data_IF_220260732451
#
_entry.id   IF_220260732451
#
_cell.length_a   1.000
_cell.length_b   1.000
_cell.length_c   1.000
_cell.angle_alpha   90.00
_cell.angle_beta   90.00
_cell.angle_gamma   90.00
#
_symmetry.space_group_name_H-M   'P 1'
#
loop_
_entity.id
_entity.type
_entity.pdbx_description
1 polymer ?
#
# COMPACT_ATOMS: atom_id res chain seq x y z
N UNK A 1 1.87 15.32 -16.63
CA UNK A 1 2.25 16.39 -15.92
C UNK A 1 2.68 17.60 -16.86
N UNK A 2 1.37 18.76 -16.44
CA UNK A 2 1.02 19.86 -17.45
C UNK A 2 0.56 21.11 -16.85
N UNK A 3 -0.26 20.69 -16.29
CA UNK A 3 -0.69 22.12 -15.20
C UNK A 3 0.39 22.34 -14.29
N UNK A 4 1.35 21.46 -14.07
CA UNK A 4 2.63 21.88 -12.70
C UNK A 4 2.19 21.60 -11.56
N UNK A 5 0.59 21.35 -11.62
CA UNK A 5 0.27 20.80 -9.80
C UNK A 5 1.02 19.53 -9.14
N UNK A 6 1.80 20.06 -8.34
CA UNK A 6 2.95 19.05 -7.98
C UNK A 6 2.14 18.60 -6.51
N UNK A 7 1.15 18.94 -6.11
CA UNK A 7 0.41 18.00 -5.05
C UNK A 7 -0.38 16.90 -5.99
N UNK A 8 -1.27 17.39 -6.73
CA UNK A 8 -2.08 16.20 -7.89
C UNK A 8 -0.70 15.54 -8.37
N UNK A 9 0.13 15.66 -8.97
CA UNK A 9 0.95 14.58 -9.06
C UNK A 9 1.57 13.58 -8.67
N UNK A 10 1.99 14.54 -6.94
CA UNK A 10 2.28 13.31 -6.11
C UNK A 10 1.52 12.63 -5.44
N UNK A 11 0.17 12.96 -5.53
CA UNK A 11 -1.37 11.67 -5.37
C UNK A 11 -1.18 10.79 -5.97
N UNK A 12 -1.14 11.39 -7.50
CA UNK A 12 -1.25 9.80 -8.35
C UNK A 12 -0.09 9.21 -8.79
N UNK A 13 1.08 9.36 -8.28
CA UNK A 13 2.17 8.81 -8.20
C UNK A 13 2.42 7.65 -7.26
N UNK A 14 1.48 8.46 -6.19
CA UNK A 14 1.57 7.48 -4.93
C UNK A 14 0.24 6.27 -4.92
N UNK A 15 -0.71 6.89 -5.66
CA UNK A 15 -1.73 5.99 -5.98
C UNK A 15 -1.41 5.04 -6.86
N UNK A 16 -0.52 5.51 -8.36
CA UNK A 16 -0.73 4.31 -8.74
C UNK A 16 0.54 3.17 -8.51
N UNK A 17 1.72 3.73 -7.45
CA UNK A 17 2.57 2.32 -6.94
C UNK A 17 1.83 1.41 -5.99
N UNK A 18 0.61 2.39 -5.07
CA UNK A 18 -0.24 1.30 -4.11
C UNK A 18 -1.13 0.49 -5.36
N UNK A 19 -1.92 0.87 -5.62
CA UNK A 19 -2.86 -0.25 -6.58
C UNK A 19 -2.55 -1.16 -7.81
N UNK A 20 -0.50 -0.76 -7.86
CA UNK A 20 -0.29 -2.48 -8.31
C UNK A 20 0.06 -3.33 -6.64
N UNK A 21 0.08 -2.69 -5.99
CA UNK A 21 0.40 -3.58 -4.91
C UNK A 21 -0.78 -4.30 -4.55
N UNK A 22 -1.94 -3.79 -4.20
CA UNK A 22 -2.94 -3.94 -4.24
C UNK A 22 -3.60 -4.86 -4.92
N UNK A 23 -3.38 -4.73 -6.54
CA UNK A 23 -3.69 -5.94 -7.77
C UNK A 23 -3.15 -7.19 -7.48
N UNK A 24 -1.84 -7.13 -6.86
CA UNK A 24 -0.96 -8.48 -6.64
C UNK A 24 -1.68 -8.71 -5.70
N UNK A 25 -2.26 -8.36 -4.27
CA UNK A 25 -2.67 -8.88 -3.24
C UNK A 25 -4.15 -9.61 -4.01
N UNK A 26 -4.81 -8.51 -4.32
CA UNK A 26 -6.29 -9.46 -4.82
C UNK A 26 -5.74 -10.59 -5.77
N UNK A 27 -5.04 -10.24 -6.63
CA UNK A 27 -4.52 -11.39 -7.56
C UNK A 27 -4.48 -12.83 -6.52
N UNK A 28 -3.33 -13.05 -6.15
CA UNK A 28 -2.74 -13.77 -4.66
C UNK A 28 -4.47 -14.75 -3.82
N UNK A 29 -5.24 -13.69 -3.92
CA UNK A 29 -5.99 -13.67 -3.09
C UNK A 29 -7.23 -14.82 -4.07
N UNK A 30 -7.46 -14.40 -4.98
CA UNK A 30 -8.25 -15.34 -6.45
C UNK A 30 -7.39 -16.48 -6.69
N UNK A 31 -6.02 -16.47 -6.48
CA UNK A 31 -5.54 -17.96 -7.03
C UNK A 31 -5.34 -18.98 -6.37
N UNK A 32 -5.53 -17.90 -4.72
CA UNK A 32 -5.54 -19.08 -3.57
C UNK A 32 -6.42 -19.04 -2.52
N UNK A 33 -8.07 -19.27 -3.19
CA UNK A 33 -9.13 -18.64 -2.54
C UNK A 33 -9.68 -19.96 -1.36
N UNK A 34 -9.28 -20.65 -2.06
CA UNK A 34 -9.66 -21.89 -0.97
C UNK A 34 -8.33 -22.40 0.29
N UNK A 35 -7.43 -21.79 0.03
CA UNK A 35 -5.83 -21.96 1.12
C UNK A 35 -5.12 -20.28 1.05
N UNK A 36 -6.13 -19.45 1.07
CA UNK A 36 -6.29 -17.89 2.02
C UNK A 36 -4.95 -18.25 3.06
N UNK A 37 -3.69 -17.94 3.33
CA UNK A 37 -3.20 -18.33 4.75
C UNK A 37 -4.16 -16.72 5.27
N UNK A 38 -4.26 -16.35 6.93
CA UNK A 38 -4.04 -15.46 7.64
C UNK A 38 -3.08 -14.60 7.62
N UNK A 39 -3.10 -13.27 7.34
CA UNK A 39 -1.82 -12.74 7.69
C UNK A 39 -2.58 -11.29 8.24
N UNK A 40 -1.35 -10.34 8.56
CA UNK A 40 -1.40 -9.20 9.35
C UNK A 40 -1.23 -8.71 8.34
N UNK A 41 -2.48 -7.51 8.34
CA UNK A 41 -1.97 -6.57 7.03
C UNK A 41 -1.95 -4.94 8.06
N UNK A 42 -0.88 -4.32 6.94
CA UNK A 42 -0.25 -2.76 7.73
C UNK A 42 -0.85 -1.80 6.35
N UNK A 43 -1.78 -0.85 7.35
CA UNK A 43 -2.23 0.19 5.90
C UNK A 43 -1.58 1.70 6.34
N UNK A 44 -0.59 2.46 5.25
CA UNK A 44 -0.35 3.46 5.54
C UNK A 44 -0.95 4.86 5.39
N UNK A 45 -1.25 5.26 6.64
CA UNK A 45 -2.45 6.25 6.49
C UNK A 45 -1.66 7.97 5.97
N UNK A 46 -0.70 8.27 5.23
CA UNK A 46 -0.71 8.98 4.71
C UNK A 46 -0.91 8.09 2.99
N UNK A 47 -0.34 7.15 2.54
CA UNK A 47 -0.47 6.82 0.84
C UNK A 47 -1.19 5.68 0.87
N UNK A 48 -1.62 5.04 1.71
CA UNK A 48 -2.49 3.48 1.40
C UNK A 48 -1.70 2.56 1.38
N UNK A 49 -0.69 2.51 1.36
CA UNK A 49 0.33 1.29 0.32
C UNK A 49 0.15 0.37 2.02
N UNK A 50 -0.23 -1.12 1.56
CA UNK A 50 -1.03 -2.23 2.29
C UNK A 50 0.56 -2.74 2.44
N UNK A 51 1.36 -3.59 3.61
CA UNK A 51 1.66 -4.79 3.32
C UNK A 51 1.25 -5.88 4.27
N UNK A 52 2.10 -6.86 4.21
CA UNK A 52 1.34 -8.36 5.04
C UNK A 52 2.55 -8.37 6.01
N UNK A 53 2.21 -9.19 6.87
CA UNK A 53 2.81 -9.80 8.33
C UNK A 53 3.62 -8.78 8.98
N UNK A 54 4.33 -7.98 8.38
CA UNK A 54 5.10 -6.91 8.87
C UNK A 54 5.45 -5.49 8.81
N UNK A 55 5.25 -4.41 9.32
CA UNK A 55 5.51 -3.37 8.50
C UNK A 55 6.86 -2.80 8.87
N UNK A 56 7.32 -2.59 7.65
CA UNK A 56 8.72 -1.31 7.66
C UNK A 56 8.82 -0.65 8.30
N UNK A 57 10.23 -0.43 8.49
CA UNK A 57 10.68 1.41 9.31
C UNK A 57 10.18 2.31 9.31
N UNK A 58 10.16 1.66 7.49
CA UNK A 58 9.45 3.52 6.79
C UNK A 58 8.72 3.06 5.54
N UNK A 59 7.47 3.60 5.25
CA UNK A 59 6.72 3.35 4.19
C UNK A 59 7.44 3.60 2.44
N UNK A 60 7.43 2.20 1.64
CA UNK A 60 8.38 2.10 0.68
C UNK A 60 7.72 2.86 -0.50
N UNK A 61 6.46 3.41 -0.45
CA UNK A 61 5.47 4.48 -1.49
C UNK A 61 6.41 5.62 -1.37
N UNK A 62 5.99 6.28 0.31
CA UNK A 62 6.13 8.20 0.96
C UNK A 62 7.02 8.25 1.62
N UNK A 63 8.05 6.88 2.19
CA UNK A 63 8.86 7.67 2.72
C UNK A 63 8.35 7.77 4.45
N UNK A 64 7.16 7.67 4.87
CA UNK A 64 6.39 7.89 6.16
C UNK A 64 6.93 7.04 7.05
N UNK A 65 7.30 7.05 8.23
CA UNK A 65 7.92 6.36 9.56
C UNK A 65 7.22 5.35 9.77
N UNK A 66 7.31 4.29 10.53
CA UNK A 66 6.50 2.99 11.23
C UNK A 66 5.44 3.34 11.21
N UNK A 67 5.71 4.32 12.19
CA UNK A 67 4.17 4.94 13.58
C UNK A 67 3.07 5.16 12.50
N UNK A 68 3.09 5.26 11.03
CA UNK A 68 2.69 6.17 10.18
C UNK A 68 1.46 4.54 9.14
N UNK A 69 2.00 3.40 9.29
CA UNK A 69 2.21 1.69 8.97
C UNK A 69 0.80 1.54 10.23
N UNK A 70 -0.59 1.75 9.90
CA UNK A 70 -1.18 0.93 11.06
C UNK A 70 -1.89 -0.24 11.14
N UNK A 71 -2.13 -1.41 11.57
CA UNK A 71 -2.64 -2.45 11.52
C UNK A 71 -4.13 -2.36 11.31
N UNK A 72 -4.10 -3.02 10.22
CA UNK A 72 -5.63 -3.23 9.60
C UNK A 72 -6.68 -4.35 10.77
N UNK A 73 -7.81 -4.07 11.48
CA UNK A 73 -8.33 -4.89 12.23
C UNK A 73 -9.98 -5.70 11.54
#
# INVERSE_FOLDING_TARGET
KEEGNKTAERSFVFANEVEKVHAELYQNALDNLDGLEEADYYVCSVCGMTVEDEAPDSCPVCGAQASALLKAD
#
